data_IF_869079893268
#
_entry.id   IF_869079893268
#
_cell.length_a   1.000
_cell.length_b   1.000
_cell.length_c   1.000
_cell.angle_alpha   90.00
_cell.angle_beta   90.00
_cell.angle_gamma   90.00
#
_symmetry.space_group_name_H-M   'P 1'
#
loop_
_entity.id
_entity.type
_entity.pdbx_description
1 polymer ?
#
# COMPACT_ATOMS: atom_id res chain seq x y z
N UNK A 1 19.89 -11.41 -33.93
CA UNK A 1 20.01 -10.91 -32.81
C UNK A 1 19.80 -11.11 -31.50
N UNK A 2 19.62 -11.71 -30.57
CA UNK A 2 19.18 -11.92 -29.63
C UNK A 2 18.52 -11.87 -28.45
N UNK A 3 17.55 -10.86 -28.17
CA UNK A 3 17.61 -9.95 -27.17
C UNK A 3 17.42 -11.07 -25.55
N UNK A 4 18.57 -10.45 -24.14
CA UNK A 4 18.28 -11.35 -23.41
C UNK A 4 17.76 -10.60 -22.31
N UNK A 5 16.35 -10.90 -21.93
CA UNK A 5 15.92 -10.08 -20.95
C UNK A 5 16.40 -10.97 -19.58
N UNK A 6 16.82 -9.61 -18.84
CA UNK A 6 17.41 -9.81 -17.38
C UNK A 6 16.84 -10.10 -16.60
N UNK A 7 16.81 -11.35 -16.18
CA UNK A 7 15.92 -11.84 -14.76
C UNK A 7 16.20 -11.61 -13.53
N UNK A 8 15.90 -9.95 -13.43
CA UNK A 8 16.20 -9.57 -11.92
C UNK A 8 15.89 -10.20 -11.26
N UNK A 9 16.37 -10.93 -9.77
CA UNK A 9 15.33 -11.61 -8.99
C UNK A 9 14.71 -10.31 -8.17
N UNK A 10 14.88 -9.16 -8.28
CA UNK A 10 14.60 -7.96 -6.68
C UNK A 10 13.79 -6.65 -7.89
N UNK A 11 12.53 -6.12 -7.68
CA UNK A 11 12.16 -5.27 -8.08
C UNK A 11 12.20 -4.18 -7.11
N UNK A 12 13.19 -2.43 -7.61
CA UNK A 12 12.71 -1.39 -6.78
C UNK A 12 11.53 -0.95 -7.14
N UNK A 13 10.78 -0.64 -6.16
CA UNK A 13 10.00 0.08 -6.53
C UNK A 13 10.32 1.54 -5.42
N UNK A 14 9.23 2.50 -5.92
CA UNK A 14 9.19 3.70 -4.45
C UNK A 14 7.60 3.34 -3.46
N UNK A 15 7.94 3.57 -2.71
CA UNK A 15 7.01 3.72 -1.90
C UNK A 15 6.77 4.77 -1.00
N UNK A 16 5.65 5.85 -1.60
CA UNK A 16 4.88 7.29 -0.93
C UNK A 16 4.37 6.84 -0.04
N UNK A 17 4.99 7.22 1.24
CA UNK A 17 4.32 7.54 2.73
C UNK A 17 3.37 8.87 3.09
N UNK A 18 2.13 9.29 3.28
CA UNK A 18 1.40 10.29 3.02
C UNK A 18 1.43 10.18 4.56
N UNK A 19 2.00 10.89 5.66
CA UNK A 19 1.69 11.37 6.96
C UNK A 19 0.86 12.61 7.09
N UNK A 20 -0.17 12.95 8.06
CA UNK A 20 -0.94 13.98 8.42
C UNK A 20 -0.18 14.38 9.47
N UNK A 21 0.20 15.57 9.87
CA UNK A 21 0.97 16.51 11.18
C UNK A 21 -0.74 17.56 11.06
N UNK A 22 -0.13 18.35 12.13
CA UNK A 22 -0.73 19.18 12.88
C UNK A 22 0.30 20.20 12.64
N UNK A 23 0.31 21.81 12.03
CA UNK A 23 1.09 22.36 12.40
C UNK A 23 0.90 23.57 13.35
N UNK A 24 1.44 24.75 13.93
CA UNK A 24 1.59 25.37 14.96
C UNK A 24 0.44 26.07 14.90
N UNK A 25 -0.45 26.27 13.89
CA UNK A 25 -1.61 27.16 13.83
C UNK A 25 -3.09 26.15 14.33
N UNK A 26 -2.86 25.04 14.06
CA UNK A 26 -3.85 23.79 14.06
C UNK A 26 -4.62 23.32 12.67
N UNK A 27 -3.93 23.71 11.65
CA UNK A 27 -4.08 23.13 10.60
C UNK A 27 -3.39 21.74 9.79
N UNK A 28 -4.16 20.78 9.44
CA UNK A 28 -3.70 19.74 9.19
C UNK A 28 -2.82 19.79 7.31
N UNK A 29 -1.59 19.46 7.68
CA UNK A 29 -0.88 19.24 6.76
C UNK A 29 -0.62 18.19 6.36
N UNK A 30 -0.19 17.72 5.15
CA UNK A 30 0.13 16.46 4.48
C UNK A 30 1.40 16.66 4.21
N UNK A 31 2.27 15.79 4.14
CA UNK A 31 3.88 15.37 4.37
C UNK A 31 3.94 14.03 3.72
N UNK A 32 5.06 14.16 2.00
CA UNK A 32 4.72 12.96 1.37
C UNK A 32 6.79 12.69 1.31
N UNK A 33 6.89 11.15 2.66
CA UNK A 33 7.90 10.93 2.60
C UNK A 33 7.86 9.85 1.84
N UNK A 34 9.08 9.58 0.77
CA UNK A 34 9.43 8.63 -0.28
C UNK A 34 10.71 7.98 0.08
N UNK A 35 10.35 6.52 -0.10
CA UNK A 35 11.55 5.35 0.19
C UNK A 35 11.35 4.40 -0.67
N UNK A 36 12.58 3.89 -1.00
CA UNK A 36 12.50 2.51 -1.81
C UNK A 36 12.31 1.32 -1.36
N UNK A 37 11.36 0.37 -1.66
CA UNK A 37 11.13 -0.83 -1.87
C UNK A 37 11.88 -1.88 -2.90
N UNK A 38 12.43 -2.83 -1.68
CA UNK A 38 13.38 -3.91 -2.99
C UNK A 38 12.67 -5.22 -2.21
N UNK A 39 11.89 -5.72 -3.45
CA UNK A 39 10.71 -6.10 -4.00
C UNK A 39 11.01 -7.79 -4.43
N UNK A 40 11.06 -8.46 -3.74
CA UNK A 40 11.16 -9.94 -4.74
C UNK A 40 10.31 -10.06 -6.10
N UNK A 41 10.89 -10.81 -7.22
CA UNK A 41 9.85 -10.82 -7.77
C UNK A 41 8.96 -11.79 -7.91
N UNK A 42 7.59 -11.44 -7.93
CA UNK A 42 6.35 -11.80 -7.59
C UNK A 42 5.57 -11.64 -8.29
N UNK A 43 4.51 -12.84 -8.88
CA UNK A 43 3.23 -12.66 -9.95
C UNK A 43 2.13 -13.10 -9.05
N UNK A 44 1.29 -13.01 -9.57
CA UNK A 44 -0.72 -13.59 -9.00
C UNK A 44 -0.54 -13.82 -7.84
N UNK A 45 0.18 -15.82 -8.14
CA UNK A 45 -0.38 -16.49 -7.59
C UNK A 45 0.43 -16.64 -6.12
N UNK A 46 1.95 -16.08 -6.31
CA UNK A 46 2.36 -15.86 -5.35
C UNK A 46 1.91 -14.61 -4.02
N UNK A 47 0.90 -13.79 -4.60
CA UNK A 47 0.49 -12.44 -3.77
C UNK A 47 -0.73 -13.75 -3.41
N UNK A 48 -1.52 -14.55 -3.47
CA UNK A 48 -2.30 -15.40 -3.15
C UNK A 48 -2.14 -16.23 -2.44
N UNK A 49 -0.47 -16.81 -2.61
CA UNK A 49 -0.08 -17.78 -1.34
C UNK A 49 0.22 -16.83 -0.23
N UNK A 50 0.87 -16.09 -0.45
CA UNK A 50 1.28 -15.26 0.75
C UNK A 50 -0.25 -15.05 1.58
N UNK A 51 -0.74 -14.01 0.82
CA UNK A 51 -1.71 -13.80 1.64
C UNK A 51 -3.04 -15.11 2.12
N UNK A 52 -2.91 -16.25 1.10
CA UNK A 52 -3.35 -17.67 2.28
C UNK A 52 -2.61 -18.23 3.42
N UNK A 53 -1.08 -17.59 3.19
CA UNK A 53 -0.45 -18.13 4.42
C UNK A 53 -0.60 -17.36 5.65
N UNK A 54 -0.87 -16.28 5.29
CA UNK A 54 -1.22 -15.07 6.58
C UNK A 54 -2.39 -15.15 7.11
N UNK A 55 -3.31 -14.56 6.13
CA UNK A 55 -4.54 -14.60 6.64
C UNK A 55 -5.86 -15.63 6.67
N UNK A 56 -5.15 -16.83 6.19
CA UNK A 56 -5.81 -18.35 5.98
C UNK A 56 -6.70 -18.25 4.42
N UNK A 57 -6.95 -19.12 4.38
CA UNK A 57 -8.35 -19.43 3.53
C UNK A 57 -10.03 -18.44 3.65
N UNK A 58 -10.57 -18.21 2.63
CA UNK A 58 -11.48 -17.79 2.49
C UNK A 58 -11.88 -16.72 1.42
N UNK A 59 -13.38 -16.49 1.26
CA UNK A 59 -13.37 -15.19 0.37
C UNK A 59 -13.06 -14.06 0.95
N UNK A 60 -13.13 -12.60 0.45
CA UNK A 60 -12.85 -11.71 0.73
C UNK A 60 -13.89 -11.59 1.92
N UNK A 61 -15.10 -11.76 1.81
CA UNK A 61 -15.98 -11.28 3.17
C UNK A 61 -15.83 -12.10 4.45
N UNK A 62 -15.28 -13.50 3.95
CA UNK A 62 -15.18 -14.27 5.43
C UNK A 62 -13.54 -13.69 5.72
N UNK A 63 -12.77 -13.36 4.87
CA UNK A 63 -11.19 -12.37 5.79
C UNK A 63 -11.93 -10.88 6.45
N UNK A 64 -12.58 -10.53 5.84
CA UNK A 64 -13.53 -9.21 6.18
C UNK A 64 -14.26 -9.30 7.53
N UNK A 65 -15.07 -10.25 7.97
CA UNK A 65 -15.39 -10.46 8.75
C UNK A 65 -14.27 -11.33 9.51
N UNK A 66 -13.42 -11.70 9.76
CA UNK A 66 -12.33 -12.21 10.76
C UNK A 66 -11.36 -11.15 10.98
N UNK A 67 -11.26 -9.86 10.13
CA UNK A 67 -10.40 -8.48 10.83
C UNK A 67 -11.01 -8.13 11.23
N UNK A 68 -12.52 -8.17 11.46
CA UNK A 68 -13.36 -6.77 12.27
C UNK A 68 -13.06 -7.50 13.61
N UNK A 69 -12.98 -8.72 14.18
CA UNK A 69 -12.80 -9.52 15.41
C UNK A 69 -11.43 -9.22 16.06
N UNK A 70 -10.54 -9.14 15.07
CA UNK A 70 -9.19 -8.24 15.79
C UNK A 70 -8.90 -7.51 16.24
N UNK A 71 -7.97 -7.43 17.00
CA UNK A 71 -7.45 -6.18 17.28
C UNK A 71 -6.90 -5.42 16.34
N UNK A 72 -6.84 -3.74 16.78
CA UNK A 72 -5.86 -3.07 15.27
C UNK A 72 -3.87 -3.94 15.30
N UNK A 73 -3.54 -4.45 16.72
CA UNK A 73 -2.35 -4.71 16.77
C UNK A 73 -2.65 -6.16 15.93
N UNK A 74 -3.06 -6.53 15.86
CA UNK A 74 -3.22 -8.01 15.24
C UNK A 74 -3.30 -8.09 14.03
N UNK A 75 -4.13 -7.06 13.48
CA UNK A 75 -4.71 -6.90 11.74
C UNK A 75 -3.01 -6.18 11.59
N UNK A 76 -2.19 -5.48 12.42
CA UNK A 76 -1.04 -4.54 11.86
C UNK A 76 -0.01 -5.67 11.90
N UNK A 77 0.28 -6.78 12.83
CA UNK A 77 1.55 -7.70 12.65
C UNK A 77 0.79 -8.85 11.18
N UNK A 78 -0.42 -9.30 10.91
CA UNK A 78 -0.66 -9.74 9.85
C UNK A 78 -0.46 -8.62 8.81
N UNK A 79 -0.58 -8.04 8.76
CA UNK A 79 -0.28 -6.75 7.63
C UNK A 79 1.36 -7.07 7.62
N UNK A 80 1.91 -6.63 8.33
CA UNK A 80 3.71 -7.15 8.04
C UNK A 80 3.82 -8.28 8.02
N UNK A 81 3.46 -9.27 8.48
CA UNK A 81 3.65 -10.94 7.92
C UNK A 81 3.75 -10.98 6.28
N UNK A 82 2.44 -10.28 5.98
CA UNK A 82 2.04 -10.39 4.16
C UNK A 82 3.30 -9.26 3.67
N UNK A 83 3.41 -8.26 4.25
CA UNK A 83 4.39 -7.49 3.11
C UNK A 83 5.97 -8.08 3.22
N UNK A 84 6.18 -8.77 4.51
CA UNK A 84 7.67 -9.11 4.73
C UNK A 84 7.78 -10.58 3.66
N UNK A 85 6.86 -11.21 3.42
CA UNK A 85 6.67 -12.07 2.38
C UNK A 85 7.40 -11.86 0.75
N UNK A 86 6.76 -10.45 0.64
CA UNK A 86 7.39 -9.69 -0.23
C UNK A 86 8.39 -8.79 -1.00
N UNK A 87 8.61 -8.06 0.55
CA UNK A 87 9.40 -7.20 0.70
C UNK A 87 10.88 -7.91 0.94
N UNK A 88 12.21 -7.38 0.49
CA UNK A 88 13.41 -8.12 0.50
C UNK A 88 14.23 -7.20 1.42
N UNK A 89 13.77 -6.21 1.40
CA UNK A 89 14.74 -4.86 1.50
C UNK A 89 14.33 -3.38 1.83
N UNK A 90 14.55 -2.33 1.80
CA UNK A 90 14.75 -0.87 2.11
C UNK A 90 15.63 0.04 1.31
N UNK A 91 15.21 1.13 0.73
CA UNK A 91 16.77 2.05 0.71
C UNK A 91 15.89 3.30 1.43
N UNK A 92 16.45 4.31 2.59
CA UNK A 92 15.75 5.64 2.10
C UNK A 92 15.08 5.84 3.58
N UNK A 93 15.09 4.55 4.15
CA UNK A 93 14.24 4.94 5.67
C UNK A 93 15.25 4.97 6.52
N UNK A 94 14.90 5.79 7.76
CA UNK A 94 15.38 6.54 8.45
C UNK A 94 15.05 6.64 9.76
N UNK A 95 15.52 6.88 11.09
CA UNK A 95 15.07 7.17 12.45
C UNK A 95 15.13 8.51 12.62
N UNK A 96 14.32 8.80 13.59
CA UNK A 96 14.09 9.98 14.30
C UNK A 96 15.75 10.93 14.44
N UNK A 97 16.88 10.51 14.83
CA UNK A 97 17.96 10.98 14.43
C UNK A 97 18.91 10.68 13.06
N UNK A 98 17.98 10.89 11.99
CA UNK A 98 18.20 10.61 10.78
C UNK A 98 19.24 9.38 10.79
N UNK A 99 19.43 8.57 11.31
CA UNK A 99 20.31 7.17 10.99
C UNK A 99 19.66 6.17 10.25
N UNK A 100 20.48 5.59 8.74
CA UNK A 100 19.40 4.27 7.93
C UNK A 100 18.93 3.07 9.14
N UNK A 101 17.75 2.87 9.24
CA UNK A 101 17.15 1.83 9.15
C UNK A 101 17.64 0.84 8.49
N UNK A 102 18.16 -0.44 9.26
CA UNK A 102 18.43 -1.71 8.29
C UNK A 102 17.05 -2.35 7.94
N UNK A 103 16.97 -3.01 7.06
CA UNK A 103 15.91 -3.85 6.58
C UNK A 103 15.43 -5.04 7.29
N UNK A 104 14.89 -5.03 8.20
CA UNK A 104 14.48 -6.84 9.10
C UNK A 104 13.29 -7.08 8.76
N UNK A 105 12.50 -8.01 9.06
CA UNK A 105 10.83 -8.30 9.27
C UNK A 105 10.65 -7.92 10.46
N UNK A 106 11.62 -8.02 11.66
CA UNK A 106 11.31 -7.41 12.55
C UNK A 106 11.55 -5.82 12.64
N UNK A 107 12.13 -4.83 11.92
CA UNK A 107 12.27 -3.68 11.88
C UNK A 107 10.91 -3.00 11.43
N UNK A 108 9.92 -3.69 9.76
CA UNK A 108 9.34 -3.52 9.54
C UNK A 108 8.11 -3.88 10.37
N UNK A 109 7.96 -5.21 11.17
CA UNK A 109 6.65 -4.94 12.30
C UNK A 109 6.29 -3.90 13.57
N UNK A 110 8.09 -3.48 13.60
CA UNK A 110 7.99 -2.20 14.78
C UNK A 110 7.37 -1.14 13.71
N UNK A 111 7.90 -1.02 12.90
CA UNK A 111 7.68 0.53 12.27
C UNK A 111 5.72 0.08 11.90
N UNK A 112 5.40 -0.69 11.32
CA UNK A 112 3.99 -1.00 11.21
C UNK A 112 2.99 -0.74 12.33
N UNK A 113 3.35 -1.48 13.83
CA UNK A 113 2.94 -1.09 14.87
C UNK A 113 3.36 0.31 15.24
N UNK A 114 3.65 0.96 14.89
CA UNK A 114 3.70 2.29 15.15
C UNK A 114 3.20 3.58 14.96
N UNK A 115 3.06 4.66 16.17
CA UNK A 115 2.48 5.57 15.48
C UNK A 115 1.88 5.97 13.92
N UNK A 116 2.83 5.64 13.10
CA UNK A 116 2.83 6.28 11.36
C UNK A 116 2.55 4.79 11.19
N UNK A 117 2.26 3.39 11.80
CA UNK A 117 1.92 2.67 11.10
C UNK A 117 1.06 1.92 10.01
N UNK A 118 -0.37 3.16 10.69
CA UNK A 118 -1.24 2.76 9.90
C UNK A 118 -1.22 3.69 7.92
N UNK A 119 -0.48 4.50 8.10
CA UNK A 119 -0.01 5.48 6.54
C UNK A 119 1.03 4.33 6.36
N UNK A 120 1.73 3.89 6.78
CA UNK A 120 3.34 2.73 6.31
C UNK A 120 2.31 1.88 5.50
N UNK A 121 1.73 1.14 6.48
CA UNK A 121 0.95 -0.01 5.52
C UNK A 121 0.18 0.41 4.61
N UNK A 122 -0.84 1.31 4.91
CA UNK A 122 -1.55 1.73 3.30
C UNK A 122 -0.40 2.19 2.39
N UNK A 123 0.65 2.78 2.66
CA UNK A 123 1.85 3.04 1.21
C UNK A 123 2.48 1.93 0.63
N UNK A 124 2.19 0.70 1.87
CA UNK A 124 2.96 -0.49 1.33
C UNK A 124 2.37 -1.42 0.48
N UNK A 125 1.01 -1.60 1.06
CA UNK A 125 0.02 -2.12 0.29
C UNK A 125 -0.57 -1.51 -1.12
N UNK A 126 -0.45 -0.03 -1.08
CA UNK A 126 -0.63 0.19 -2.37
C UNK A 126 0.81 0.01 -3.64
N UNK A 127 2.17 0.22 -2.67
CA UNK A 127 3.01 -0.77 -3.37
C UNK A 127 2.90 -2.00 -4.38
N UNK A 128 2.66 -2.95 -3.33
CA UNK A 128 1.95 -4.52 -3.91
C UNK A 128 1.30 -3.91 -4.87
N UNK A 129 0.04 -3.63 -4.80
CA UNK A 129 -1.01 -3.18 -5.93
C UNK A 129 -0.74 -2.75 -7.19
N UNK A 130 0.65 -1.72 -7.39
CA UNK A 130 1.53 -1.14 -8.44
C UNK A 130 1.96 -1.84 -9.16
N UNK A 131 2.96 -2.84 -8.39
CA UNK A 131 3.39 -4.13 -8.85
C UNK A 131 2.95 -4.74 -9.60
N UNK A 132 1.86 -5.33 -8.81
CA UNK A 132 0.85 -6.37 -9.54
C UNK A 132 0.10 -6.01 -10.40
N UNK A 133 -0.65 -4.66 -11.09
CA UNK A 133 -1.46 -4.32 -11.70
C UNK A 133 -0.72 -3.21 -12.43
N UNK A 134 0.58 -2.51 -12.13
CA UNK A 134 0.71 -1.24 -12.96
C UNK A 134 0.14 -0.15 -11.84
N UNK A 135 0.86 1.02 -11.77
CA UNK A 135 0.60 2.77 -11.69
C UNK A 135 -0.89 2.93 -12.09
N UNK A 136 -1.85 2.11 -13.01
CA UNK A 136 -2.82 2.65 -13.22
C UNK A 136 -3.93 2.47 -12.16
N UNK A 137 -3.56 1.29 -11.47
CA UNK A 137 -5.05 1.23 -10.72
C UNK A 137 -5.18 1.99 -9.44
N UNK A 138 -3.89 3.04 -9.35
CA UNK A 138 -3.94 3.92 -8.24
C UNK A 138 -5.15 4.97 -8.54
N UNK A 139 -5.30 4.95 -9.82
CA UNK A 139 -5.86 6.59 -10.09
C UNK A 139 -7.47 5.65 -10.27
N UNK A 140 -7.70 4.62 -10.04
CA UNK A 140 -8.94 4.37 -10.18
C UNK A 140 -9.52 3.80 -8.94
N UNK A 141 -9.32 4.12 -7.54
CA UNK A 141 -9.95 4.25 -6.48
C UNK A 141 -10.38 5.38 -6.28
N UNK A 142 -11.32 6.08 -7.61
CA UNK A 142 -12.42 6.66 -7.05
C UNK A 142 -13.94 6.83 -7.03
N UNK A 143 -14.05 6.76 -5.69
CA UNK A 143 -15.37 6.86 -5.05
C UNK A 143 -16.68 6.15 -5.66
N UNK A 144 -17.15 5.27 -5.40
CA UNK A 144 -18.60 5.37 -5.72
C UNK A 144 -19.54 6.22 -5.43
N UNK A 145 -20.55 6.11 -6.32
CA UNK A 145 -21.38 7.27 -7.14
C UNK A 145 -22.27 7.76 -5.44
N UNK A 146 -22.14 9.13 -5.15
CA UNK A 146 -22.92 8.97 -4.19
C UNK A 146 -24.47 8.90 -4.49
N UNK A 147 -25.50 8.25 -4.20
CA UNK A 147 -26.89 7.89 -4.57
C UNK A 147 -27.22 9.38 -4.69
N UNK A 148 -27.94 9.78 -5.39
CA UNK A 148 -28.83 11.33 -5.73
C UNK A 148 -28.02 12.58 -6.10
N UNK A 149 -27.59 12.06 -7.13
CA UNK A 149 -27.00 13.68 -7.61
C UNK A 149 -27.61 13.51 -9.01
N UNK A 150 -28.87 13.92 -9.12
CA UNK A 150 -29.29 14.16 -10.31
C UNK A 150 -28.34 15.38 -11.29
N UNK A 151 -27.52 15.06 -12.37
CA UNK A 151 -26.97 15.69 -13.25
C UNK A 151 -28.03 16.18 -14.04
N UNK A 152 -28.47 17.75 -13.96
CA UNK A 152 -29.16 17.98 -15.15
C UNK A 152 -28.67 17.92 -16.45
N UNK A 153 -29.13 17.61 -17.65
CA UNK A 153 -28.89 17.73 -18.73
C UNK A 153 -28.85 18.87 -19.47
N UNK A 154 -27.88 19.66 -19.42
CA UNK A 154 -27.76 20.84 -20.49
C UNK A 154 -27.60 19.64 -22.18
N UNK A 155 -28.35 20.01 -23.01
CA UNK A 155 -28.01 20.53 -24.48
C UNK A 155 -28.80 21.28 -25.47
N UNK A 156 -28.19 21.88 -25.56
CA UNK A 156 -29.39 23.12 -26.96
C UNK A 156 -29.77 22.54 -28.10
N UNK A 157 -31.00 22.80 -29.21
CA UNK A 157 -30.72 22.79 -30.66
C UNK A 157 -31.67 23.68 -31.09
N UNK A 158 -31.05 24.94 -31.51
CA UNK A 158 -31.74 26.02 -32.08
C UNK A 158 -32.79 26.08 -33.22
N UNK A 159 -33.07 26.73 -34.05
CA UNK A 159 -33.91 27.24 -35.46
C UNK A 159 -35.13 26.77 -35.78
N UNK A 160 -35.45 28.26 -36.27
CA UNK A 160 -36.98 28.33 -37.13
C UNK A 160 -38.46 28.19 -36.17
#
# INVERSE_FOLDING_TARGET
MAFKIRQSTTRRWPVNVILRDCNAEGVVVEETHTFIGLWRSFGESDVVAARKAVFGEGTDEVLSESAKRRTVSEQAQLDADFISALLVGWEGVSDEDGNPVPYTPGALAELVVGPNGPELRRALNVAVLEIRFGMASAKNVSTSPIPGQETGMGEAAQTN
#
